data_IF_539323435407
#
_entry.id   IF_539323435407
#
_cell.length_a   1.000
_cell.length_b   1.000
_cell.length_c   1.000
_cell.angle_alpha   90.00
_cell.angle_beta   90.00
_cell.angle_gamma   90.00
#
_symmetry.space_group_name_H-M   'P 1'
#
loop_
_entity.id
_entity.type
_entity.pdbx_description
1 polymer ?
#
# COMPACT_ATOMS: atom_id res chain seq x y z
N UNK A 1 7.54 -35.64 -49.13
CA UNK A 1 6.72 -36.29 -47.88
C UNK A 1 7.19 -36.48 -47.09
N UNK A 2 7.85 -35.32 -45.83
CA UNK A 2 7.61 -34.90 -44.71
C UNK A 2 6.84 -35.09 -44.02
N UNK A 3 7.87 -35.40 -42.55
CA UNK A 3 7.33 -35.11 -41.49
C UNK A 3 8.22 -34.21 -40.68
N UNK A 4 8.15 -33.42 -40.35
CA UNK A 4 9.12 -32.51 -39.82
C UNK A 4 9.02 -33.08 -38.17
N UNK A 5 10.77 -32.66 -37.91
CA UNK A 5 11.19 -33.02 -36.80
C UNK A 5 10.58 -31.42 -36.06
N UNK A 6 9.65 -32.00 -35.21
CA UNK A 6 8.73 -30.67 -34.33
C UNK A 6 10.07 -30.53 -32.85
N UNK A 7 10.49 -29.65 -33.14
CA UNK A 7 11.47 -29.31 -31.56
C UNK A 7 10.24 -29.43 -30.25
N UNK A 8 10.52 -30.00 -29.37
CA UNK A 8 9.96 -29.71 -28.01
C UNK A 8 11.04 -29.44 -27.31
N UNK A 9 11.38 -27.96 -27.50
CA UNK A 9 11.82 -26.97 -26.36
C UNK A 9 11.26 -27.35 -24.80
N UNK A 10 12.34 -28.01 -24.00
CA UNK A 10 11.45 -28.20 -23.00
C UNK A 10 10.97 -26.48 -22.06
N UNK A 11 9.64 -27.26 -21.95
CA UNK A 11 8.95 -25.60 -21.59
C UNK A 11 8.94 -25.60 -19.78
N UNK A 12 10.17 -25.18 -19.39
CA UNK A 12 10.72 -24.58 -18.00
C UNK A 12 9.49 -23.69 -18.61
N UNK A 13 8.35 -24.17 -17.98
CA UNK A 13 7.01 -23.27 -17.98
C UNK A 13 7.48 -22.63 -16.19
N UNK A 14 8.10 -21.64 -15.68
CA UNK A 14 8.56 -21.02 -14.69
C UNK A 14 7.32 -20.60 -14.28
N UNK A 15 7.32 -21.08 -12.91
CA UNK A 15 6.14 -20.41 -12.06
C UNK A 15 6.18 -18.65 -11.79
N UNK A 16 5.67 -18.33 -12.82
CA UNK A 16 5.47 -16.84 -13.00
C UNK A 16 3.83 -16.72 -11.81
N UNK A 17 4.52 -16.61 -10.84
CA UNK A 17 3.60 -16.20 -9.68
C UNK A 17 3.30 -14.61 -10.04
N UNK A 18 2.29 -14.16 -10.19
CA UNK A 18 1.99 -12.75 -10.58
C UNK A 18 3.27 -11.15 -10.09
N UNK A 19 4.14 -11.72 -8.83
CA UNK A 19 5.10 -10.83 -8.82
C UNK A 19 6.21 -11.26 -9.47
N UNK A 20 6.26 -12.17 -9.95
CA UNK A 20 7.98 -12.69 -10.92
C UNK A 20 7.89 -11.85 -11.98
N UNK A 21 6.69 -10.99 -12.83
CA UNK A 21 6.62 -10.61 -13.64
C UNK A 21 6.71 -9.04 -13.32
N UNK A 22 6.52 -8.71 -11.55
CA UNK A 22 7.24 -7.48 -11.18
C UNK A 22 8.87 -7.00 -11.23
N UNK A 23 9.50 -8.19 -10.97
CA UNK A 23 10.93 -8.27 -10.40
C UNK A 23 12.06 -7.95 -11.99
N UNK A 24 11.45 -7.49 -13.14
CA UNK A 24 12.51 -7.23 -14.34
C UNK A 24 12.68 -5.32 -13.96
N UNK A 25 12.37 -4.68 -13.58
CA UNK A 25 12.77 -3.55 -13.53
C UNK A 25 13.26 -2.87 -11.99
N UNK A 26 14.59 -3.86 -11.10
CA UNK A 26 15.41 -2.52 -10.66
C UNK A 26 16.65 -3.47 -10.23
N UNK A 27 17.58 -3.67 -11.04
CA UNK A 27 18.79 -3.84 -10.51
C UNK A 27 18.99 -3.09 -9.41
N UNK A 28 19.43 -3.41 -8.42
CA UNK A 28 20.38 -2.67 -7.39
C UNK A 28 21.73 -1.99 -7.92
N UNK A 29 21.87 -0.78 -7.95
CA UNK A 29 23.37 0.14 -8.05
C UNK A 29 24.22 -0.35 -6.55
N UNK A 30 25.65 -0.56 -6.51
CA UNK A 30 26.10 -0.75 -5.31
C UNK A 30 26.17 0.59 -4.57
N UNK A 31 25.39 1.13 -4.81
CA UNK A 31 25.27 2.76 -3.28
C UNK A 31 24.31 2.04 -2.31
N UNK A 32 23.57 1.24 -2.64
CA UNK A 32 22.63 0.89 -1.51
C UNK A 32 23.21 0.30 -0.25
N UNK A 33 24.39 0.02 0.15
CA UNK A 33 24.50 -0.57 1.68
C UNK A 33 25.46 0.33 2.04
N UNK A 34 25.12 1.60 2.57
CA UNK A 34 26.07 2.45 3.37
C UNK A 34 24.70 3.07 4.17
N UNK A 35 23.76 3.34 3.91
CA UNK A 35 22.77 4.10 4.42
C UNK A 35 22.14 3.30 5.67
N UNK A 36 22.52 2.02 5.98
CA UNK A 36 21.97 0.85 7.13
C UNK A 36 21.82 1.32 8.38
N UNK A 37 22.66 1.95 8.84
CA UNK A 37 23.11 3.38 10.00
C UNK A 37 22.99 4.43 10.26
N UNK A 38 21.77 5.00 10.11
CA UNK A 38 21.45 6.09 11.03
C UNK A 38 20.15 6.83 11.29
N UNK A 39 19.73 6.02 11.84
CA UNK A 39 18.29 7.06 12.54
C UNK A 39 16.92 6.81 11.57
N UNK A 40 15.95 6.33 12.05
CA UNK A 40 14.68 6.70 12.77
C UNK A 40 13.83 5.78 13.14
N UNK A 41 13.42 6.20 14.33
CA UNK A 41 12.50 5.43 15.60
C UNK A 41 11.28 5.36 14.25
N UNK A 42 10.98 4.66 13.89
CA UNK A 42 9.28 4.31 13.68
C UNK A 42 8.94 3.05 14.84
N UNK A 43 8.15 3.63 15.14
CA UNK A 43 7.16 2.83 16.27
C UNK A 43 7.41 1.05 16.92
N UNK A 44 8.03 0.53 17.75
CA UNK A 44 8.41 -0.65 17.81
C UNK A 44 7.47 -1.36 17.07
N UNK A 45 6.77 -1.94 16.37
CA UNK A 45 6.24 -3.41 16.25
C UNK A 45 6.89 -4.05 17.38
N UNK A 46 5.92 -3.73 18.62
CA UNK A 46 6.94 -4.85 20.05
C UNK A 46 6.90 -5.88 19.20
N UNK A 47 8.08 -6.19 19.46
CA UNK A 47 8.73 -7.85 19.16
C UNK A 47 8.33 -8.71 20.10
N UNK A 48 7.26 -9.02 20.37
CA UNK A 48 6.42 -10.07 21.79
C UNK A 48 5.63 -10.65 20.87
N UNK A 49 5.23 -10.97 19.57
CA UNK A 49 5.10 -11.83 19.16
C UNK A 49 6.05 -12.58 17.58
N UNK A 50 6.71 -13.43 17.75
CA UNK A 50 7.12 -14.61 16.84
C UNK A 50 6.26 -15.10 15.97
N UNK A 51 4.79 -14.75 15.87
CA UNK A 51 3.65 -15.04 15.58
C UNK A 51 3.37 -14.49 13.71
N UNK A 52 3.81 -15.32 12.59
CA UNK A 52 3.53 -15.02 11.70
C UNK A 52 2.70 -14.23 11.33
N UNK A 53 1.57 -14.86 11.66
CA UNK A 53 -0.23 -14.39 10.95
C UNK A 53 -0.43 -12.72 11.85
N UNK A 54 -0.04 -12.69 12.83
CA UNK A 54 -0.22 -11.53 13.58
C UNK A 54 0.84 -10.50 13.27
N UNK A 55 1.75 -10.68 13.09
CA UNK A 55 3.02 -9.74 12.17
C UNK A 55 2.16 -9.07 10.40
N UNK A 56 1.66 -10.32 9.90
CA UNK A 56 1.02 -9.75 8.95
C UNK A 56 0.14 -9.17 8.52
N UNK A 57 -1.08 -9.24 9.88
CA UNK A 57 -2.02 -8.77 10.30
C UNK A 57 -2.01 -7.61 10.30
N UNK A 58 -0.84 -6.81 11.40
CA UNK A 58 -0.15 -5.80 11.86
C UNK A 58 0.32 -4.63 10.37
N UNK A 59 0.90 -5.73 9.48
CA UNK A 59 1.70 -4.97 8.58
C UNK A 59 0.60 -4.57 7.38
N UNK A 60 -0.25 -5.75 7.15
CA UNK A 60 -1.46 -5.36 5.79
C UNK A 60 -2.22 -4.18 6.71
N UNK A 61 -2.75 -4.32 8.27
CA UNK A 61 -3.57 -2.91 9.07
C UNK A 61 -2.93 -1.55 8.59
N UNK A 62 -1.54 -1.68 8.92
CA UNK A 62 -0.89 -0.29 8.07
C UNK A 62 -0.79 0.12 6.83
N UNK A 63 -0.45 -0.70 6.04
CA UNK A 63 -0.92 -0.57 4.50
C UNK A 63 -1.82 -0.44 4.18
N UNK A 64 -2.89 -0.84 4.77
CA UNK A 64 -4.20 0.09 4.16
C UNK A 64 -4.63 1.01 4.33
N UNK A 65 -3.98 1.64 5.90
CA UNK A 65 -4.44 3.00 6.42
C UNK A 65 -3.33 4.03 5.51
N UNK A 66 -2.00 3.16 5.79
CA UNK A 66 -1.29 4.34 4.72
C UNK A 66 -1.71 4.80 2.87
N UNK A 67 -2.27 3.89 2.75
CA UNK A 67 -2.83 3.54 1.33
C UNK A 67 -3.90 5.00 1.06
N UNK A 68 -5.28 4.37 1.96
CA UNK A 68 -5.39 5.81 2.04
C UNK A 68 -5.22 6.92 2.37
N UNK A 69 -4.44 7.15 3.23
CA UNK A 69 -3.78 8.24 3.57
C UNK A 69 -2.96 8.72 2.03
N UNK A 70 -2.40 8.03 1.49
CA UNK A 70 -1.69 8.35 0.31
C UNK A 70 -2.81 9.04 -1.10
N UNK A 71 -3.56 8.14 -0.80
CA UNK A 71 -4.61 8.39 -1.94
C UNK A 71 -5.11 9.91 -1.86
N UNK A 72 -5.25 10.02 -0.24
CA UNK A 72 -6.48 11.63 0.32
C UNK A 72 -4.95 12.66 -0.18
N UNK A 73 -3.74 12.33 0.22
CA UNK A 73 -2.49 13.58 0.06
C UNK A 73 -2.01 13.90 -1.39
N UNK A 74 -2.57 12.83 -2.39
CA UNK A 74 -2.61 12.75 -3.54
C UNK A 74 -3.44 13.88 -4.35
N UNK A 75 -4.70 13.54 -3.87
CA UNK A 75 -6.22 13.64 -4.09
C UNK A 75 -5.48 15.38 -3.89
N UNK A 76 -5.31 15.93 -2.20
CA UNK A 76 -5.16 17.20 -2.19
C UNK A 76 -4.32 18.44 -3.25
N UNK A 77 -3.15 17.29 -3.09
CA UNK A 77 -1.48 17.75 -4.18
C UNK A 77 -2.38 18.30 -5.62
N UNK A 78 -2.75 17.85 -6.36
CA UNK A 78 -3.47 17.74 -7.48
C UNK A 78 -4.02 18.60 -7.54
N UNK A 79 -5.12 18.90 -6.73
CA UNK A 79 -6.15 19.96 -6.52
C UNK A 79 -5.27 21.24 -6.47
N UNK A 80 -4.69 21.35 -5.38
CA UNK A 80 -3.58 22.70 -5.56
C UNK A 80 -2.61 23.23 -6.49
N UNK A 81 -2.27 22.14 -7.00
CA UNK A 81 -1.57 21.96 -8.22
C UNK A 81 -2.29 22.43 -9.22
N UNK A 82 -3.67 22.11 -9.43
CA UNK A 82 -4.59 22.75 -10.31
C UNK A 82 -4.84 24.03 -10.15
N UNK A 83 -5.23 24.83 -8.71
CA UNK A 83 -5.50 26.23 -8.81
C UNK A 83 -4.05 26.85 -8.55
N UNK A 84 -2.74 26.66 -9.16
CA UNK A 84 -1.72 27.07 -9.45
C UNK A 84 -1.78 27.52 -10.55
N UNK A 85 -1.78 26.35 -11.09
CA UNK A 85 -1.38 26.28 -12.91
C UNK A 85 -2.59 26.57 -13.88
N UNK A 86 -3.21 27.01 -13.37
CA UNK A 86 -4.48 27.94 -13.84
C UNK A 86 -4.74 29.40 -13.82
N UNK A 87 -2.97 29.71 -13.73
CA UNK A 87 -2.52 31.01 -12.82
C UNK A 87 -3.51 31.97 -13.57
N UNK A 88 -4.32 32.23 -14.90
CA UNK A 88 -4.58 33.26 -15.07
C UNK A 88 -6.56 33.32 -15.07
N UNK A 89 -6.87 32.33 -14.77
CA UNK A 89 -8.26 32.20 -14.46
C UNK A 89 -8.68 32.22 -13.32
N UNK A 90 -7.86 31.12 -12.27
CA UNK A 90 -8.03 31.46 -10.50
C UNK A 90 -7.83 32.71 -10.27
N UNK A 91 -7.09 33.72 -10.45
CA UNK A 91 -6.92 34.83 -10.54
C UNK A 91 -7.83 35.97 -10.74
N UNK A 92 -9.12 35.82 -11.77
CA UNK A 92 -9.97 36.67 -12.59
C UNK A 92 -11.66 35.98 -11.74
N UNK A 93 -11.51 34.46 -11.36
CA UNK A 93 -12.85 34.00 -10.79
C UNK A 93 -13.19 33.99 -9.59
N UNK A 94 -12.67 33.89 -8.48
CA UNK A 94 -12.25 34.35 -7.55
C UNK A 94 -12.49 35.67 -6.96
N UNK A 95 -11.83 36.85 -7.69
CA UNK A 95 -11.39 38.02 -7.59
C UNK A 95 -12.78 39.05 -8.00
N UNK A 96 -12.78 38.57 -8.96
CA UNK A 96 -14.38 39.21 -9.78
C UNK A 96 -15.59 39.48 -8.91
N UNK A 97 -15.37 38.08 -7.67
CA UNK A 97 -16.72 38.04 -6.92
C UNK A 97 -16.76 38.67 -5.50
N UNK A 98 -15.33 39.14 -5.52
CA UNK A 98 -15.49 39.86 -3.95
C UNK A 98 -15.20 39.31 -2.93
N UNK A 99 -14.72 38.36 -3.15
CA UNK A 99 -14.35 37.46 -1.36
C UNK A 99 -14.11 37.80 -0.26
N UNK A 100 -15.01 38.03 0.62
CA UNK A 100 -14.12 38.90 1.57
C UNK A 100 -13.64 38.04 3.22
N UNK A 101 -13.91 36.87 3.01
CA UNK A 101 -13.71 35.38 3.87
C UNK A 101 -13.80 34.30 3.33
N UNK A 102 -13.07 33.31 4.34
CA UNK A 102 -12.52 32.26 3.90
C UNK A 102 -14.08 30.82 3.60
N UNK A 103 -14.75 31.35 4.11
CA UNK A 103 -15.71 30.44 3.82
C UNK A 103 -16.55 30.40 2.42
N UNK A 104 -16.67 31.75 2.02
CA UNK A 104 -17.09 32.12 0.95
C UNK A 104 -15.90 31.60 -0.66
N UNK A 105 -15.10 31.83 0.04
CA UNK A 105 -13.70 31.04 -1.14
C UNK A 105 -13.86 29.32 -0.99
N UNK A 106 -14.17 28.84 0.39
CA UNK A 106 -14.47 27.15 0.54
C UNK A 106 -15.44 27.18 -0.59
N UNK A 107 -16.61 27.62 -0.75
CA UNK A 107 -18.07 27.21 -1.38
C UNK A 107 -17.65 27.30 -2.95
N UNK A 108 -16.96 28.53 -3.31
CA UNK A 108 -16.70 28.83 -4.27
C UNK A 108 -15.23 27.83 -5.09
N UNK A 109 -14.41 27.01 -4.31
CA UNK A 109 -13.64 26.13 -4.67
C UNK A 109 -14.02 24.78 -5.08
N UNK A 110 -14.89 24.42 -3.93
CA UNK A 110 -16.03 23.04 -4.08
C UNK A 110 -16.73 23.17 -5.27
N UNK A 111 -17.39 24.52 -5.81
CA UNK A 111 -18.15 24.31 -6.56
C UNK A 111 -17.15 23.84 -8.17
N UNK A 112 -16.33 24.74 -8.24
CA UNK A 112 -15.79 24.74 -8.90
C UNK A 112 -14.62 23.47 -9.59
N UNK A 113 -14.16 22.99 -8.29
CA UNK A 113 -13.36 22.15 -8.72
C UNK A 113 -13.34 20.60 -8.52
N UNK A 114 -14.72 20.53 -8.44
CA UNK A 114 -15.05 18.80 -7.95
C UNK A 114 -14.48 18.64 -6.58
N UNK A 115 -14.11 18.68 -5.99
CA UNK A 115 -13.19 18.46 -4.49
C UNK A 115 -14.26 18.35 -3.17
N UNK A 116 -14.53 17.50 -2.66
CA UNK A 116 -14.53 17.65 -1.14
C UNK A 116 -14.60 18.75 -0.48
N UNK A 117 -15.51 19.19 0.28
CA UNK A 117 -15.72 20.17 1.41
C UNK A 117 -14.93 20.10 2.37
N UNK A 118 -14.36 19.02 2.68
CA UNK A 118 -13.75 19.17 4.17
C UNK A 118 -11.71 18.60 3.58
N UNK A 119 -11.42 18.56 2.58
CA UNK A 119 -10.27 18.67 2.10
C UNK A 119 -9.99 20.17 1.82
N UNK A 120 -11.02 21.03 1.12
CA UNK A 120 -11.04 22.47 0.91
C UNK A 120 -10.27 23.43 2.07
N UNK A 121 -11.15 22.87 2.90
CA UNK A 121 -11.23 23.20 4.66
C UNK A 121 -9.74 23.37 4.90
N UNK A 122 -9.25 22.04 4.93
CA UNK A 122 -8.08 21.81 5.47
C UNK A 122 -6.82 22.58 4.47
N UNK A 123 -7.02 22.64 3.35
CA UNK A 123 -6.08 23.43 2.71
C UNK A 123 -6.08 24.97 3.03
N UNK A 124 -7.16 25.64 3.28
CA UNK A 124 -7.81 26.89 3.63
C UNK A 124 -7.58 27.50 5.05
N UNK A 125 -7.44 26.45 5.56
CA UNK A 125 -7.00 26.41 7.18
C UNK A 125 -5.73 27.14 7.15
N UNK A 126 -6.01 28.45 8.70
CA UNK A 126 -4.68 29.36 8.60
C UNK A 126 -4.63 30.57 7.65
N UNK A 127 -5.36 30.72 6.61
CA UNK A 127 -5.49 31.20 5.71
C UNK A 127 -5.89 32.82 6.29
N UNK A 128 -5.44 33.75 5.97
CA UNK A 128 -5.74 35.15 6.79
C UNK A 128 -5.53 35.78 5.72
N UNK A 129 -7.24 36.43 5.13
CA UNK A 129 -7.50 37.45 4.23
C UNK A 129 -7.34 38.84 4.74
N UNK A 130 -6.68 40.01 3.65
CA UNK A 130 -6.60 40.96 4.08
C UNK A 130 -8.20 41.92 4.23
N UNK A 131 -8.71 42.36 5.20
CA UNK A 131 -9.98 43.37 5.69
C UNK A 131 -10.39 44.11 4.47
N UNK A 132 -9.18 44.68 4.56
CA UNK A 132 -8.91 46.17 2.82
C UNK A 132 -7.73 46.63 2.45
N UNK A 133 -7.31 45.13 1.46
CA UNK A 133 -6.16 45.10 0.82
C UNK A 133 -6.76 45.67 -0.94
N UNK A 134 -6.00 45.99 -1.54
CA UNK A 134 -5.71 45.92 -2.82
C UNK A 134 -6.24 44.48 -3.43
N UNK A 135 -7.04 44.39 -4.52
CA UNK A 135 -7.12 42.86 -5.01
C UNK A 135 -5.58 42.16 -5.50
N UNK A 136 -4.58 42.97 -5.94
CA UNK A 136 -3.43 42.09 -6.06
C UNK A 136 -2.44 41.41 -4.87
N UNK A 137 -2.87 42.12 -3.41
CA UNK A 137 -2.59 41.64 -2.56
C UNK A 137 -2.98 40.41 -1.76
N UNK A 138 -4.17 40.57 -2.04
CA UNK A 138 -5.46 39.11 -1.66
C UNK A 138 -5.10 38.30 -2.48
N UNK A 139 -4.77 38.19 -3.67
CA UNK A 139 -3.89 37.19 -5.08
C UNK A 139 -2.59 36.45 -4.31
N UNK A 140 -1.50 37.54 -4.11
CA UNK A 140 -0.17 36.92 -3.82
C UNK A 140 -0.33 36.13 -2.12
N UNK A 141 -1.03 36.79 -1.15
CA UNK A 141 -1.72 36.21 0.27
C UNK A 141 -2.05 34.27 -0.24
N UNK A 142 -3.02 34.76 -0.75
CA UNK A 142 -3.77 33.02 -1.47
C UNK A 142 -3.16 32.76 -2.05
N UNK A 143 -2.22 32.43 -3.03
CA UNK A 143 -1.33 31.47 -3.41
C UNK A 143 0.01 31.49 -2.62
N UNK A 144 0.92 32.44 -2.25
CA UNK A 144 1.41 32.06 -1.58
C UNK A 144 1.28 30.87 -0.66
N UNK A 145 -0.01 31.35 0.26
CA UNK A 145 -0.58 29.85 1.21
C UNK A 145 -0.68 28.21 0.51
N UNK A 146 -1.13 28.56 -0.94
CA UNK A 146 -1.35 27.62 -1.70
C UNK A 146 -0.04 26.84 -1.76
N UNK A 147 1.10 27.32 -2.05
CA UNK A 147 2.39 27.11 -2.27
C UNK A 147 2.48 26.35 -1.16
N UNK A 148 2.85 27.47 -0.08
CA UNK A 148 3.36 26.84 1.31
C UNK A 148 2.34 25.39 1.83
N UNK A 149 1.45 25.16 1.33
CA UNK A 149 0.20 24.33 1.81
C UNK A 149 0.94 23.00 0.92
N UNK A 150 0.69 22.85 -0.53
CA UNK A 150 1.33 22.22 -1.57
C UNK A 150 2.62 21.14 -0.91
N UNK A 151 3.69 22.63 -0.67
CA UNK A 151 5.08 21.88 0.12
C UNK A 151 4.85 21.34 1.13
N UNK A 152 3.97 21.41 2.15
CA UNK A 152 3.78 21.19 3.17
C UNK A 152 3.01 19.22 2.82
N UNK A 153 1.80 19.15 2.12
CA UNK A 153 1.40 18.20 1.54
C UNK A 153 2.72 17.15 0.99
N UNK A 154 3.05 17.78 0.34
CA UNK A 154 4.39 16.75 -0.86
C UNK A 154 5.04 15.81 0.57
N UNK A 155 5.98 17.40 1.52
CA UNK A 155 6.67 16.69 2.29
C UNK A 155 6.08 15.12 3.02
N UNK A 156 4.41 15.49 3.21
CA UNK A 156 3.38 14.60 4.18
C UNK A 156 3.98 13.20 3.22
N UNK A 157 3.71 13.15 1.99
CA UNK A 157 3.45 12.39 0.86
C UNK A 157 4.39 11.61 0.99
N UNK A 158 6.01 12.41 0.88
CA UNK A 158 6.70 11.75 0.85
C UNK A 158 7.57 10.78 1.79
N UNK A 159 7.22 11.41 3.12
CA UNK A 159 7.23 10.22 4.39
C UNK A 159 6.21 9.01 4.55
N UNK A 160 4.72 9.08 4.24
CA UNK A 160 4.21 8.25 3.62
C UNK A 160 4.25 7.42 2.88
N UNK A 161 5.30 7.71 1.62
CA UNK A 161 5.47 6.51 0.93
C UNK A 161 6.82 6.02 1.66
N UNK A 162 7.50 6.36 1.81
CA UNK A 162 8.65 5.74 2.55
C UNK A 162 8.25 5.17 3.75
N UNK A 163 7.24 5.32 4.77
CA UNK A 163 6.15 4.39 5.44
C UNK A 163 5.60 2.94 4.89
N UNK A 164 5.20 3.37 3.31
CA UNK A 164 4.07 2.72 2.36
C UNK A 164 5.18 1.32 2.41
N UNK A 165 6.28 1.82 1.88
CA UNK A 165 7.33 0.99 1.35
C UNK A 165 8.42 -0.11 2.01
N UNK A 166 8.60 0.93 3.77
CA UNK A 166 8.90 -0.01 4.85
C UNK A 166 7.56 -1.05 5.13
N UNK A 167 6.46 -0.89 5.34
CA UNK A 167 5.20 -2.58 5.43
C UNK A 167 5.38 -3.22 4.20
N UNK A 168 5.48 -2.60 2.72
CA UNK A 168 5.30 -3.42 1.42
C UNK A 168 6.96 -4.36 2.35
N UNK A 169 7.68 -3.80 2.02
CA UNK A 169 8.90 -5.04 2.27
C UNK A 169 8.88 -5.53 3.18
N UNK A 170 8.52 -5.06 4.25
CA UNK A 170 8.43 -6.13 5.75
C UNK A 170 7.14 -7.15 5.88
N UNK A 171 6.21 -7.23 4.43
CA UNK A 171 5.14 -8.00 4.26
C UNK A 171 5.76 -8.65 3.39
N UNK A 172 7.13 -8.33 2.68
CA UNK A 172 7.66 -9.51 1.24
C UNK A 172 8.65 -10.52 2.07
N UNK A 173 9.32 -9.79 3.38
CA UNK A 173 10.37 -10.67 4.02
C UNK A 173 9.20 -11.81 4.95
N UNK A 174 8.73 -11.49 5.47
CA UNK A 174 7.59 -12.42 6.14
C UNK A 174 6.92 -13.37 5.43
N UNK A 175 6.60 -13.31 4.18
CA UNK A 175 6.50 -14.12 3.13
C UNK A 175 7.38 -15.37 2.85
N UNK A 176 8.71 -14.64 2.21
CA UNK A 176 9.73 -14.77 2.43
C UNK A 176 10.44 -16.19 3.27
N UNK A 177 9.93 -15.96 4.97
CA UNK A 177 10.22 -16.61 5.95
C UNK A 177 9.17 -17.64 5.48
N UNK A 178 7.98 -17.85 5.73
CA UNK A 178 6.69 -18.77 5.37
C UNK A 178 7.15 -19.84 4.19
N UNK A 179 7.63 -19.36 2.89
CA UNK A 179 8.38 -19.51 1.71
C UNK A 179 8.84 -20.52 2.46
N UNK A 180 9.88 -20.41 2.78
CA UNK A 180 11.17 -20.96 2.97
C UNK A 180 10.73 -21.91 3.86
N UNK A 181 9.62 -21.86 4.85
CA UNK A 181 9.60 -23.20 6.03
C UNK A 181 8.55 -24.10 4.58
N UNK A 182 7.38 -23.10 3.79
CA UNK A 182 6.86 -24.69 2.76
C UNK A 182 8.17 -25.34 2.13
N UNK A 183 8.58 -24.56 1.30
CA UNK A 183 9.82 -25.27 0.89
C UNK A 183 10.70 -26.41 1.23
N UNK A 184 11.20 -26.17 2.75
CA UNK A 184 11.79 -27.12 4.20
C UNK A 184 11.07 -28.41 3.85
N UNK A 185 9.62 -28.19 4.23
CA UNK A 185 8.67 -29.00 4.24
C UNK A 185 8.34 -29.36 3.21
N UNK A 186 8.10 -29.19 2.07
CA UNK A 186 7.80 -29.98 0.46
C UNK A 186 8.67 -30.65 0.08
N UNK A 187 10.14 -30.18 0.14
CA UNK A 187 11.63 -30.80 -0.02
C UNK A 187 11.69 -32.06 0.36
N UNK A 188 11.52 -31.98 1.88
CA UNK A 188 11.55 -33.16 2.90
C UNK A 188 10.33 -34.51 2.11
N UNK A 189 9.34 -34.50 1.68
CA UNK A 189 8.35 -35.47 1.07
C UNK A 189 8.75 -36.16 -0.11
N UNK A 190 8.69 -37.90 0.07
CA UNK A 190 8.53 -38.45 -0.60
C UNK A 190 8.42 -37.97 -2.12
N UNK A 191 8.94 -38.25 -3.22
CA UNK A 191 8.47 -38.28 -4.61
C UNK A 191 7.16 -39.06 -4.66
N UNK A 192 6.37 -38.74 -5.17
CA UNK A 192 4.96 -39.97 -5.74
C UNK A 192 5.04 -39.98 -6.96
N UNK A 193 4.27 -41.00 -7.69
CA UNK A 193 4.61 -40.94 -9.29
C UNK A 193 3.72 -40.40 -9.98
N UNK A 194 3.28 -38.59 -9.18
CA UNK A 194 3.18 -37.86 -9.94
C UNK A 194 3.61 -36.08 -9.77
N UNK A 195 4.90 -36.60 -9.26
CA UNK A 195 5.46 -35.59 -8.23
C UNK A 195 5.68 -35.15 -6.88
N UNK A 196 5.91 -34.10 -6.25
CA UNK A 196 6.14 -33.71 -4.98
C UNK A 196 4.69 -32.70 -4.84
N UNK A 197 4.19 -33.56 -3.86
CA UNK A 197 2.60 -33.25 -3.39
C UNK A 197 2.95 -31.56 -2.76
N UNK A 198 2.19 -30.70 -2.87
CA UNK A 198 2.21 -29.60 -2.71
C UNK A 198 1.08 -28.94 -1.92
N UNK A 199 0.07 -30.02 -1.97
CA UNK A 199 -0.79 -29.83 -0.73
C UNK A 199 -0.53 -29.38 0.94
N UNK A 200 -1.34 -28.12 1.50
CA UNK A 200 -0.68 -28.05 2.49
C UNK A 200 -2.41 -28.88 3.52
N UNK A 201 -1.88 -29.58 4.56
CA UNK A 201 -2.62 -29.84 5.37
C UNK A 201 -2.59 -28.82 7.02
N UNK A 202 -3.68 -29.36 7.66
CA UNK A 202 -3.54 -27.84 9.15
C UNK A 202 -2.45 -27.86 9.40
N UNK A 203 -1.58 -29.20 10.27
CA UNK A 203 -0.32 -29.34 10.92
C UNK A 203 0.73 -28.41 9.78
N UNK A 204 0.79 -29.12 8.58
CA UNK A 204 1.89 -28.28 7.36
C UNK A 204 1.35 -26.53 7.47
N UNK A 205 0.11 -26.19 7.32
CA UNK A 205 -0.15 -24.68 7.63
C UNK A 205 0.67 -23.99 9.45
N UNK A 206 0.22 -24.51 9.75
CA UNK A 206 0.25 -24.45 11.64
C UNK A 206 1.82 -24.29 11.56
N UNK A 207 2.50 -24.96 11.32
CA UNK A 207 4.15 -24.79 11.16
C UNK A 207 4.77 -23.59 10.01
N UNK A 208 3.84 -23.48 8.89
CA UNK A 208 4.52 -22.65 7.86
C UNK A 208 4.27 -21.31 8.25
N UNK A 209 3.09 -21.08 9.43
CA UNK A 209 2.79 -19.95 9.72
C UNK A 209 3.21 -19.10 11.06
N UNK A 210 3.69 -20.29 11.39
CA UNK A 210 4.78 -20.24 13.13
C UNK A 210 3.47 -19.97 14.40
N UNK A 211 2.17 -20.28 14.15
CA UNK A 211 1.57 -19.40 14.83
C UNK A 211 1.09 -20.15 15.84
N UNK A 212 1.29 -19.03 17.08
CA UNK A 212 0.75 -19.87 18.40
C UNK A 212 -1.01 -20.08 18.79
N UNK A 213 -1.51 -19.11 17.99
CA UNK A 213 -2.68 -19.09 18.14
C UNK A 213 -3.81 -20.00 17.28
N UNK A 214 -3.53 -21.06 17.45
CA UNK A 214 -4.63 -22.28 17.04
C UNK A 214 -6.02 -21.62 16.41
N UNK A 215 -6.70 -21.14 16.93
CA UNK A 215 -8.16 -20.20 16.78
C UNK A 215 -8.07 -19.68 15.32
N UNK A 216 -6.68 -18.72 15.39
CA UNK A 216 -6.93 -17.83 14.30
C UNK A 216 -6.33 -19.20 12.86
N UNK A 217 -5.72 -20.04 13.27
CA UNK A 217 -5.31 -20.74 12.37
C UNK A 217 -6.16 -21.80 11.91
N UNK A 218 -7.10 -22.15 12.99
CA UNK A 218 -8.41 -23.04 12.37
C UNK A 218 -9.28 -21.83 11.46
N UNK A 219 -9.43 -20.78 11.71
CA UNK A 219 -10.67 -20.02 11.03
C UNK A 219 -9.81 -19.38 9.38
N UNK A 220 -8.38 -19.32 9.35
CA UNK A 220 -7.84 -18.93 8.42
C UNK A 220 -7.94 -20.42 7.40
N UNK A 221 -7.47 -21.96 8.11
CA UNK A 221 -7.45 -22.80 7.21
C UNK A 221 -9.12 -22.93 6.41
N UNK A 222 -9.79 -22.49 7.66
CA UNK A 222 -11.58 -22.95 6.93
C UNK A 222 -12.00 -21.98 6.03
N UNK A 223 -11.45 -20.96 6.30
CA UNK A 223 -11.54 -19.55 4.85
C UNK A 223 -10.71 -20.35 3.42
N UNK A 224 -9.71 -21.10 3.74
CA UNK A 224 -9.31 -21.54 2.64
C UNK A 224 -9.57 -23.22 1.79
N UNK A 225 -9.94 -24.31 2.86
CA UNK A 225 -10.47 -25.27 2.93
C UNK A 225 -12.07 -25.60 1.93
N UNK A 226 -12.16 -24.39 1.09
CA UNK A 226 -13.52 -24.23 0.36
C UNK A 226 -13.87 -25.95 -0.19
N UNK A 227 -13.29 -26.76 -0.65
CA UNK A 227 -13.93 -28.22 -0.70
C UNK A 227 -13.56 -29.01 0.56
N UNK A 228 -13.85 -29.09 2.30
CA UNK A 228 -13.59 -29.26 3.08
C UNK A 228 -13.08 -31.05 2.81
N UNK A 229 -11.19 -30.89 2.14
CA UNK A 229 -10.75 -31.93 1.61
C UNK A 229 -9.52 -32.25 2.98
N UNK A 230 -9.71 -31.33 3.54
CA UNK A 230 -8.56 -30.84 4.69
C UNK A 230 -7.16 -30.66 4.14
N UNK A 231 -7.18 -29.97 3.29
CA UNK A 231 -5.85 -29.75 3.16
C UNK A 231 -5.55 -28.43 1.38
N UNK A 232 -5.54 -27.01 1.91
CA UNK A 232 -5.72 -26.36 1.21
C UNK A 232 -3.98 -25.89 0.04
N UNK A 233 -4.63 -24.93 -0.58
CA UNK A 233 -3.42 -25.25 -1.75
C UNK A 233 -2.92 -23.38 -1.20
N UNK A 234 -1.48 -24.08 -1.05
CA UNK A 234 -0.67 -22.59 -0.19
C UNK A 234 -0.70 -21.32 -1.33
N UNK A 235 -0.57 -20.86 -2.30
CA UNK A 235 -0.78 -19.97 -3.49
C UNK A 235 -2.22 -19.37 -3.00
N UNK A 236 -3.25 -20.14 -2.33
CA UNK A 236 -4.65 -19.02 -2.46
C UNK A 236 -4.50 -18.30 -1.06
N UNK A 237 -3.74 -18.82 0.16
CA UNK A 237 -2.84 -18.06 1.07
C UNK A 237 -2.36 -17.33 0.48
N UNK A 238 -1.28 -16.79 -0.51
CA UNK A 238 -0.60 -16.43 -0.48
C UNK A 238 -1.18 -14.75 -1.49
N UNK A 239 -2.28 -15.46 -2.32
CA UNK A 239 -2.72 -14.65 -3.40
C UNK A 239 -3.86 -13.69 -2.84
N UNK A 240 -4.67 -13.90 -1.42
CA UNK A 240 -5.36 -13.35 -0.41
C UNK A 240 -5.09 -13.32 0.56
N UNK A 241 -4.31 -13.28 1.46
CA UNK A 241 -3.65 -13.16 3.09
C UNK A 241 -4.08 -12.12 3.56
N UNK A 242 -3.93 -10.75 2.97
CA UNK A 242 -4.57 -10.00 3.69
C UNK A 242 -6.22 -9.87 3.48
N UNK A 243 -6.58 -10.03 2.88
CA UNK A 243 -8.42 -10.18 2.94
C UNK A 243 -8.38 -11.18 4.11
N UNK A 244 -7.54 -12.52 4.04
CA UNK A 244 -8.19 -13.60 4.81
C UNK A 244 -7.92 -12.97 6.16
N UNK A 245 -6.88 -12.38 6.72
CA UNK A 245 -6.36 -11.98 7.65
C UNK A 245 -7.16 -10.99 8.16
N UNK A 246 -7.89 -10.17 7.45
CA UNK A 246 -9.06 -8.96 7.58
C UNK A 246 -10.43 -9.77 8.26
N UNK A 247 -10.57 -10.99 7.30
CA UNK A 247 -11.83 -11.50 7.73
C UNK A 247 -11.45 -12.60 8.91
N UNK A 248 -10.62 -12.90 9.01
CA UNK A 248 -10.07 -13.83 10.31
C UNK A 248 -10.16 -13.14 11.62
N UNK A 249 -9.97 -11.67 11.66
CA UNK A 249 -9.87 -11.15 12.79
C UNK A 249 -11.11 -10.37 13.13
N UNK A 250 -11.83 -10.37 12.23
CA UNK A 250 -13.62 -10.06 12.56
C UNK A 250 -13.78 -11.55 13.26
N UNK A 251 -13.79 -12.65 13.43
CA UNK A 251 -13.75 -13.36 13.81
C UNK A 251 -13.55 -14.27 15.58
N UNK A 252 -12.06 -13.80 15.66
CA UNK A 252 -11.77 -14.05 17.00
C UNK A 252 -11.74 -12.90 17.85
#
# INVERSE_FOLDING_TARGET
MSAEKKEYAENWLGLCTPFTCLNRKERPTDEYQEKINAGMTVTKVSAESNDSLNRLASIFEGLFRLDRQVIQLKAREAFVKSCLTDGEQFNIKIIAKGIHNVDELTMQMVKEHNIDKESVVEILNGLKLPQRSKLTDAVKTITYHLINKLSSIQHDLDDSLREYDSFHNASIDEYEHMRRRFFDLTLKRKKNENGIDFSVSKSDFMFIVNSKNCKMVDIIFSLLDDDENGAIDWGAFELNSGRILSDAKGFV
#
